data_IF_583785025456
#
_entry.id   IF_583785025456
#
_cell.length_a   1.000
_cell.length_b   1.000
_cell.length_c   1.000
_cell.angle_alpha   90.00
_cell.angle_beta   90.00
_cell.angle_gamma   90.00
#
_symmetry.space_group_name_H-M   'P 1'
#
loop_
_entity.id
_entity.type
_entity.pdbx_description
1 polymer ?
2 non-polymer ?
3 non-polymer ?
4 water ?
#
# COMPACT_ATOMS: atom_id res chain seq x y z
N UNK A 1 -9.64 9.09 9.66
CA UNK A 1 -9.68 7.60 9.69
C UNK A 1 -8.35 7.00 9.24
N UNK A 2 -7.72 7.62 8.26
CA UNK A 2 -6.46 7.08 7.75
C UNK A 2 -5.55 8.18 7.23
N UNK A 3 -4.29 8.11 7.63
CA UNK A 3 -3.29 9.09 7.21
C UNK A 3 -1.97 8.37 6.99
N UNK A 4 -1.25 8.78 5.95
CA UNK A 4 0.05 8.20 5.64
C UNK A 4 1.10 8.84 6.53
N UNK A 5 1.94 8.03 7.15
CA UNK A 5 3.02 8.56 7.96
C UNK A 5 4.01 9.10 6.94
N UNK A 6 4.63 10.22 7.24
CA UNK A 6 5.57 10.82 6.30
C UNK A 6 6.86 11.28 6.96
N UNK A 7 7.93 11.43 6.16
CA UNK A 7 9.20 11.88 6.73
C UNK A 7 9.00 13.28 7.30
N UNK A 8 9.74 13.64 8.34
CA UNK A 8 9.61 14.97 8.93
C UNK A 8 10.14 16.04 7.98
N UNK A 9 9.61 17.25 8.10
CA UNK A 9 10.04 18.35 7.25
C UNK A 9 9.70 18.14 5.79
N UNK A 10 8.44 17.75 5.55
CA UNK A 10 7.98 17.46 4.21
C UNK A 10 7.95 18.59 3.20
N UNK A 11 8.01 19.85 3.66
CA UNK A 11 7.99 20.98 2.73
C UNK A 11 9.35 21.27 2.13
N UNK A 12 10.37 20.60 2.63
CA UNK A 12 11.75 20.80 2.18
C UNK A 12 12.09 20.32 0.78
N UNK A 13 13.05 21.01 0.16
CA UNK A 13 13.56 20.60 -1.13
C UNK A 13 14.91 19.98 -0.79
N UNK A 14 15.27 18.90 -1.49
CA UNK A 14 16.51 18.19 -1.24
C UNK A 14 17.25 17.96 -2.56
N UNK A 15 18.49 17.45 -2.49
CA UNK A 15 19.25 17.24 -3.70
C UNK A 15 19.02 15.88 -4.36
N UNK A 16 19.61 15.70 -5.54
CA UNK A 16 19.45 14.47 -6.29
C UNK A 16 19.83 13.19 -5.58
N UNK A 17 20.99 13.17 -4.93
CA UNK A 17 21.41 11.97 -4.22
C UNK A 17 20.44 11.68 -3.08
N UNK A 18 19.93 12.73 -2.44
CA UNK A 18 19.00 12.54 -1.33
C UNK A 18 17.69 11.93 -1.83
N UNK A 19 17.28 12.32 -3.04
CA UNK A 19 16.05 11.77 -3.62
C UNK A 19 16.29 10.27 -3.86
N UNK A 20 17.49 9.93 -4.34
CA UNK A 20 17.82 8.54 -4.58
C UNK A 20 17.77 7.76 -3.27
N UNK A 21 18.33 8.33 -2.20
CA UNK A 21 18.33 7.69 -0.89
C UNK A 21 16.91 7.45 -0.39
N UNK A 22 16.04 8.43 -0.60
CA UNK A 22 14.65 8.31 -0.18
C UNK A 22 13.99 7.16 -0.94
N UNK A 23 14.20 7.10 -2.25
CA UNK A 23 13.63 6.04 -3.06
C UNK A 23 14.11 4.67 -2.57
N UNK A 24 15.41 4.55 -2.38
CA UNK A 24 16.00 3.28 -1.95
C UNK A 24 15.47 2.82 -0.60
N UNK A 25 15.34 3.74 0.35
CA UNK A 25 14.85 3.38 1.66
C UNK A 25 13.38 2.93 1.58
N UNK A 26 12.58 3.60 0.76
CA UNK A 26 11.18 3.20 0.63
C UNK A 26 11.07 1.88 -0.14
N UNK A 27 11.94 1.70 -1.12
CA UNK A 27 11.95 0.47 -1.90
C UNK A 27 12.25 -0.72 -0.99
N UNK A 28 13.28 -0.58 -0.15
CA UNK A 28 13.66 -1.65 0.75
C UNK A 28 12.58 -1.88 1.79
N UNK A 29 11.92 -0.81 2.22
CA UNK A 29 10.85 -0.92 3.21
C UNK A 29 9.71 -1.75 2.61
N UNK A 30 9.33 -1.44 1.37
CA UNK A 30 8.25 -2.15 0.71
C UNK A 30 8.58 -3.60 0.38
N UNK A 31 9.86 -3.96 0.50
CA UNK A 31 10.34 -5.32 0.24
C UNK A 31 10.55 -6.04 1.57
N UNK A 32 10.25 -5.35 2.66
CA UNK A 32 10.41 -5.92 3.99
C UNK A 32 11.86 -6.03 4.43
N UNK A 33 12.72 -5.20 3.87
CA UNK A 33 14.15 -5.23 4.19
C UNK A 33 14.57 -4.07 5.08
N UNK A 34 13.67 -3.12 5.26
CA UNK A 34 13.94 -1.95 6.09
C UNK A 34 12.63 -1.52 6.72
N UNK A 35 12.70 -0.60 7.68
CA UNK A 35 11.51 -0.09 8.34
C UNK A 35 11.71 1.40 8.51
N UNK A 36 11.16 2.18 7.57
CA UNK A 36 11.32 3.62 7.60
C UNK A 36 10.79 4.27 8.88
N UNK A 37 9.85 3.62 9.55
CA UNK A 37 9.30 4.19 10.77
C UNK A 37 10.27 3.91 11.91
N UNK A 38 10.78 2.70 11.98
CA UNK A 38 11.73 2.33 13.02
C UNK A 38 12.96 3.24 12.96
N UNK A 39 13.39 3.57 11.76
CA UNK A 39 14.58 4.40 11.57
C UNK A 39 14.28 5.87 11.25
N UNK A 40 13.05 6.27 11.46
CA UNK A 40 12.64 7.65 11.22
C UNK A 40 13.05 8.23 9.87
N UNK A 41 12.76 7.48 8.80
CA UNK A 41 13.04 7.90 7.44
C UNK A 41 14.49 8.32 7.14
N UNK A 42 15.42 7.65 7.78
CA UNK A 42 16.84 7.90 7.59
C UNK A 42 17.46 6.56 7.26
N UNK A 43 18.43 6.57 6.35
CA UNK A 43 19.11 5.34 5.99
C UNK A 43 20.39 5.69 5.27
N UNK A 44 21.44 4.92 5.54
CA UNK A 44 22.71 5.15 4.89
C UNK A 44 22.70 4.25 3.66
N UNK A 45 23.34 4.70 2.58
CA UNK A 45 23.38 3.90 1.37
C UNK A 45 24.81 3.79 0.85
N UNK A 46 25.03 2.86 -0.06
CA UNK A 46 26.35 2.66 -0.66
C UNK A 46 26.54 3.65 -1.80
N UNK A 47 27.53 4.53 -1.67
CA UNK A 47 27.80 5.52 -2.72
C UNK A 47 28.22 4.81 -3.99
N UNK A 48 28.97 3.73 -3.85
CA UNK A 48 29.43 2.98 -5.01
C UNK A 48 28.22 2.50 -5.83
N UNK A 49 27.19 2.02 -5.14
CA UNK A 49 25.99 1.54 -5.81
C UNK A 49 25.28 2.69 -6.52
N UNK A 50 25.20 3.84 -5.86
CA UNK A 50 24.55 5.00 -6.46
C UNK A 50 25.31 5.45 -7.70
N UNK A 51 26.64 5.52 -7.61
CA UNK A 51 27.44 5.95 -8.75
C UNK A 51 27.33 4.99 -9.92
N UNK A 52 27.07 3.71 -9.63
CA UNK A 52 26.93 2.72 -10.68
C UNK A 52 25.62 2.89 -11.46
N UNK A 53 24.66 3.60 -10.88
CA UNK A 53 23.37 3.83 -11.52
C UNK A 53 23.52 4.54 -12.87
N UNK A 54 22.78 4.08 -13.88
CA UNK A 54 22.82 4.69 -15.20
C UNK A 54 21.69 5.71 -15.36
N UNK A 55 20.90 5.88 -14.31
CA UNK A 55 19.76 6.81 -14.34
C UNK A 55 19.80 7.88 -13.26
N UNK A 56 20.99 8.35 -12.90
CA UNK A 56 21.08 9.37 -11.87
C UNK A 56 20.31 10.65 -12.22
N UNK A 57 20.13 10.90 -13.51
CA UNK A 57 19.39 12.08 -13.96
C UNK A 57 17.94 12.06 -13.47
N UNK A 58 17.36 10.86 -13.34
CA UNK A 58 15.97 10.75 -12.92
C UNK A 58 15.77 11.36 -11.53
N UNK A 59 16.66 11.01 -10.62
CA UNK A 59 16.58 11.50 -9.27
C UNK A 59 16.92 12.99 -9.22
N UNK A 60 17.80 13.42 -10.11
CA UNK A 60 18.15 14.85 -10.18
C UNK A 60 16.93 15.65 -10.61
N UNK A 61 16.26 15.22 -11.68
CA UNK A 61 15.07 15.95 -12.14
C UNK A 61 14.00 16.04 -11.07
N UNK A 62 13.73 14.92 -10.38
CA UNK A 62 12.71 14.94 -9.33
C UNK A 62 13.09 15.92 -8.23
N UNK A 63 14.37 15.95 -7.86
CA UNK A 63 14.85 16.83 -6.79
C UNK A 63 14.66 18.32 -7.08
N UNK A 64 14.72 18.69 -8.35
CA UNK A 64 14.58 20.10 -8.72
C UNK A 64 13.18 20.62 -8.52
N UNK A 65 12.19 19.76 -8.77
CA UNK A 65 10.80 20.16 -8.72
C UNK A 65 9.92 19.82 -7.54
N UNK A 66 10.12 18.64 -6.94
CA UNK A 66 9.26 18.19 -5.86
C UNK A 66 9.76 18.30 -4.43
N UNK A 67 8.86 18.68 -3.53
CA UNK A 67 9.17 18.79 -2.11
C UNK A 67 9.27 17.37 -1.56
N UNK A 68 9.90 17.24 -0.40
CA UNK A 68 10.07 15.94 0.23
C UNK A 68 8.76 15.14 0.36
N UNK A 69 7.70 15.79 0.81
CA UNK A 69 6.42 15.11 0.97
C UNK A 69 5.91 14.56 -0.37
N UNK A 70 6.08 15.35 -1.44
CA UNK A 70 5.65 14.92 -2.77
C UNK A 70 6.53 13.75 -3.25
N UNK A 71 7.83 13.85 -3.01
CA UNK A 71 8.75 12.80 -3.42
C UNK A 71 8.38 11.50 -2.70
N UNK A 72 8.11 11.57 -1.41
CA UNK A 72 7.72 10.39 -0.64
C UNK A 72 6.48 9.74 -1.24
N UNK A 73 5.47 10.56 -1.55
CA UNK A 73 4.22 10.07 -2.13
C UNK A 73 4.44 9.44 -3.49
N UNK A 74 5.31 10.04 -4.31
CA UNK A 74 5.60 9.50 -5.63
C UNK A 74 6.16 8.09 -5.46
N UNK A 75 7.14 7.93 -4.57
CA UNK A 75 7.74 6.62 -4.37
C UNK A 75 6.81 5.62 -3.69
N UNK A 76 6.08 6.07 -2.66
CA UNK A 76 5.17 5.17 -1.96
C UNK A 76 4.05 4.68 -2.89
N UNK A 77 3.35 5.61 -3.53
CA UNK A 77 2.26 5.23 -4.43
C UNK A 77 2.72 4.21 -5.47
N UNK A 78 3.87 4.47 -6.09
CA UNK A 78 4.40 3.57 -7.12
C UNK A 78 4.83 2.21 -6.57
N UNK A 79 5.60 2.21 -5.49
CA UNK A 79 6.08 0.95 -4.94
C UNK A 79 5.00 0.09 -4.30
N UNK A 80 3.87 0.71 -3.96
CA UNK A 80 2.78 -0.06 -3.37
C UNK A 80 1.83 -0.60 -4.43
N UNK A 81 1.27 0.31 -5.23
CA UNK A 81 0.28 -0.05 -6.25
C UNK A 81 0.74 -0.19 -7.69
N UNK A 82 1.94 0.29 -8.02
CA UNK A 82 2.43 0.16 -9.40
C UNK A 82 3.26 -1.11 -9.52
N UNK A 83 2.65 -2.17 -10.05
CA UNK A 83 3.35 -3.44 -10.20
C UNK A 83 4.58 -3.35 -11.08
N UNK A 84 4.61 -2.35 -11.95
CA UNK A 84 5.76 -2.15 -12.82
C UNK A 84 6.96 -1.69 -12.01
N UNK A 85 6.71 -1.25 -10.77
CA UNK A 85 7.78 -0.77 -9.90
C UNK A 85 8.11 -1.79 -8.81
N UNK A 86 7.30 -2.85 -8.72
CA UNK A 86 7.52 -3.88 -7.71
C UNK A 86 8.89 -4.52 -7.88
N UNK A 87 9.29 -4.72 -9.13
CA UNK A 87 10.59 -5.31 -9.44
C UNK A 87 11.39 -4.42 -10.40
N UNK A 88 10.69 -3.77 -11.33
CA UNK A 88 11.35 -2.91 -12.30
C UNK A 88 11.83 -1.60 -11.68
N UNK A 89 12.80 -0.96 -12.34
CA UNK A 89 13.37 0.30 -11.86
C UNK A 89 12.35 1.44 -11.89
N UNK A 90 12.41 2.29 -10.87
CA UNK A 90 11.49 3.41 -10.75
C UNK A 90 11.58 4.39 -11.91
N UNK A 91 12.77 4.52 -12.50
CA UNK A 91 12.97 5.43 -13.63
C UNK A 91 12.38 4.87 -14.93
N UNK A 92 11.89 3.63 -14.88
CA UNK A 92 11.30 2.95 -16.04
C UNK A 92 9.81 2.68 -15.82
N UNK A 93 9.29 3.05 -14.66
CA UNK A 93 7.89 2.76 -14.33
C UNK A 93 6.84 3.81 -14.66
N UNK A 94 7.22 4.88 -15.36
CA UNK A 94 6.26 5.93 -15.68
C UNK A 94 5.68 6.43 -14.35
N UNK A 95 6.58 6.53 -13.37
CA UNK A 95 6.21 6.92 -12.00
C UNK A 95 5.43 8.20 -11.79
N UNK A 96 5.77 9.27 -12.50
CA UNK A 96 5.08 10.53 -12.29
C UNK A 96 3.63 10.45 -12.75
N UNK A 97 3.41 9.80 -13.90
CA UNK A 97 2.07 9.65 -14.42
C UNK A 97 1.26 8.84 -13.41
N UNK A 98 1.83 7.73 -12.96
CA UNK A 98 1.16 6.86 -12.00
C UNK A 98 0.84 7.58 -10.70
N UNK A 99 1.78 8.40 -10.23
CA UNK A 99 1.61 9.15 -8.99
C UNK A 99 0.48 10.16 -9.08
N UNK A 100 0.42 10.91 -10.19
CA UNK A 100 -0.63 11.90 -10.36
C UNK A 100 -2.00 11.23 -10.29
N UNK A 101 -2.11 10.06 -10.90
CA UNK A 101 -3.37 9.33 -10.89
C UNK A 101 -3.68 8.80 -9.48
N UNK A 102 -2.65 8.39 -8.75
CA UNK A 102 -2.84 7.85 -7.41
C UNK A 102 -3.16 8.88 -6.31
N UNK A 103 -2.64 10.10 -6.42
CA UNK A 103 -2.92 11.12 -5.40
C UNK A 103 -4.42 11.39 -5.34
N UNK A 104 -5.05 11.43 -6.51
CA UNK A 104 -6.49 11.67 -6.55
C UNK A 104 -7.22 10.58 -5.80
N UNK A 105 -6.68 9.36 -5.86
CA UNK A 105 -7.30 8.22 -5.17
C UNK A 105 -7.13 8.37 -3.66
N UNK A 106 -5.95 8.82 -3.23
CA UNK A 106 -5.68 8.99 -1.82
C UNK A 106 -6.56 10.07 -1.21
N UNK A 107 -6.90 11.08 -2.00
CA UNK A 107 -7.74 12.17 -1.52
C UNK A 107 -9.19 11.75 -1.25
N UNK A 108 -9.62 10.65 -1.86
CA UNK A 108 -10.98 10.16 -1.68
C UNK A 108 -11.02 8.76 -1.07
N UNK A 109 -10.09 8.49 -0.17
CA UNK A 109 -9.99 7.19 0.48
C UNK A 109 -11.24 6.69 1.21
N UNK A 110 -11.92 7.57 1.93
CA UNK A 110 -13.11 7.15 2.67
C UNK A 110 -14.23 6.73 1.71
N UNK A 111 -14.44 7.51 0.65
CA UNK A 111 -15.47 7.19 -0.32
C UNK A 111 -15.11 5.89 -1.04
N UNK A 112 -13.83 5.72 -1.35
CA UNK A 112 -13.39 4.51 -2.02
C UNK A 112 -13.56 3.30 -1.09
N UNK A 113 -13.31 3.50 0.19
CA UNK A 113 -13.47 2.42 1.18
C UNK A 113 -14.94 1.99 1.17
N UNK A 114 -15.84 2.97 1.24
CA UNK A 114 -17.26 2.69 1.24
C UNK A 114 -17.66 1.95 -0.05
N UNK A 115 -17.15 2.43 -1.18
CA UNK A 115 -17.44 1.80 -2.47
C UNK A 115 -17.01 0.34 -2.45
N UNK A 116 -15.77 0.10 -2.00
CA UNK A 116 -15.23 -1.24 -1.94
C UNK A 116 -16.05 -2.14 -1.02
N UNK A 117 -16.47 -1.62 0.13
CA UNK A 117 -17.27 -2.41 1.06
C UNK A 117 -18.56 -2.86 0.40
N UNK A 118 -19.26 -1.93 -0.26
CA UNK A 118 -20.50 -2.28 -0.95
C UNK A 118 -20.23 -3.37 -1.97
N UNK A 119 -19.17 -3.22 -2.75
CA UNK A 119 -18.85 -4.22 -3.76
C UNK A 119 -18.51 -5.57 -3.13
N UNK A 120 -17.85 -5.55 -1.98
CA UNK A 120 -17.50 -6.81 -1.31
C UNK A 120 -18.79 -7.49 -0.86
N UNK A 121 -19.72 -6.69 -0.34
CA UNK A 121 -21.00 -7.22 0.13
C UNK A 121 -21.81 -7.86 -1.00
N UNK A 122 -21.98 -7.14 -2.11
CA UNK A 122 -22.75 -7.69 -3.21
C UNK A 122 -22.07 -8.90 -3.82
N UNK A 123 -20.74 -8.94 -3.79
CA UNK A 123 -20.00 -10.07 -4.31
C UNK A 123 -20.27 -11.28 -3.42
N UNK A 124 -20.37 -11.03 -2.11
CA UNK A 124 -20.62 -12.10 -1.15
C UNK A 124 -21.96 -12.78 -1.44
N UNK A 125 -22.91 -12.02 -1.97
CA UNK A 125 -24.22 -12.57 -2.31
C UNK A 125 -24.12 -13.38 -3.60
N UNK A 126 -23.31 -12.90 -4.53
CA UNK A 126 -23.12 -13.59 -5.81
C UNK A 126 -22.50 -14.97 -5.61
N UNK A 127 -21.57 -15.07 -4.68
CA UNK A 127 -20.89 -16.35 -4.40
C UNK A 127 -21.65 -17.15 -3.33
N UNK A 128 -22.80 -16.63 -2.93
CA UNK A 128 -23.66 -17.26 -1.95
C UNK A 128 -23.03 -17.72 -0.65
N UNK A 129 -22.35 -16.82 0.04
CA UNK A 129 -21.75 -17.19 1.31
C UNK A 129 -22.89 -17.50 2.27
N UNK A 130 -22.61 -18.30 3.30
CA UNK A 130 -23.64 -18.63 4.28
C UNK A 130 -23.57 -17.60 5.40
N UNK A 131 -22.44 -16.88 5.44
CA UNK A 131 -22.20 -15.84 6.42
C UNK A 131 -21.17 -14.88 5.81
N UNK A 132 -21.31 -13.58 6.08
CA UNK A 132 -20.39 -12.59 5.53
C UNK A 132 -18.93 -12.87 5.92
N UNK A 133 -18.73 -13.37 7.13
CA UNK A 133 -17.39 -13.67 7.62
C UNK A 133 -16.59 -14.62 6.71
N UNK A 134 -17.30 -15.44 5.93
CA UNK A 134 -16.64 -16.38 5.02
C UNK A 134 -15.79 -15.69 3.95
N UNK A 135 -16.09 -14.43 3.69
CA UNK A 135 -15.36 -13.65 2.69
C UNK A 135 -13.94 -13.36 3.17
N UNK A 136 -13.80 -13.10 4.46
CA UNK A 136 -12.53 -12.71 5.06
C UNK A 136 -11.66 -13.82 5.64
N UNK A 137 -12.21 -15.00 5.83
CA UNK A 137 -11.45 -16.10 6.40
C UNK A 137 -10.60 -16.87 5.40
N UNK A 138 -9.38 -17.20 5.82
CA UNK A 138 -8.46 -17.98 4.98
C UNK A 138 -9.09 -19.36 4.74
N UNK A 139 -8.96 -19.85 3.51
CA UNK A 139 -9.50 -21.16 3.12
C UNK A 139 -8.36 -22.11 2.78
N UNK A 140 -8.01 -23.04 3.69
CA UNK A 140 -6.94 -24.00 3.48
C UNK A 140 -7.01 -24.78 2.16
N UNK A 141 -8.23 -25.07 1.71
CA UNK A 141 -8.43 -25.81 0.48
C UNK A 141 -7.75 -25.14 -0.71
N UNK A 142 -8.02 -23.85 -0.88
CA UNK A 142 -7.47 -23.09 -2.01
C UNK A 142 -6.30 -22.19 -1.62
N UNK A 143 -5.82 -22.31 -0.39
CA UNK A 143 -4.70 -21.52 0.11
C UNK A 143 -4.91 -20.03 -0.14
N UNK A 144 -6.16 -19.58 0.00
CA UNK A 144 -6.47 -18.19 -0.24
C UNK A 144 -7.76 -17.80 0.49
N UNK A 145 -8.37 -16.70 0.06
CA UNK A 145 -9.62 -16.22 0.64
C UNK A 145 -10.29 -15.34 -0.40
N UNK A 146 -11.59 -15.13 -0.25
CA UNK A 146 -12.28 -14.28 -1.20
C UNK A 146 -11.73 -12.87 -1.12
N UNK A 147 -11.50 -12.36 0.09
CA UNK A 147 -11.00 -11.00 0.21
C UNK A 147 -9.63 -10.83 -0.46
N UNK A 148 -8.76 -11.82 -0.34
CA UNK A 148 -7.46 -11.72 -0.99
C UNK A 148 -7.66 -11.77 -2.51
N UNK A 149 -8.57 -12.64 -2.97
CA UNK A 149 -8.84 -12.77 -4.40
C UNK A 149 -9.36 -11.46 -4.97
N UNK A 150 -10.16 -10.74 -4.19
CA UNK A 150 -10.69 -9.46 -4.64
C UNK A 150 -9.57 -8.44 -4.79
N UNK A 151 -8.59 -8.51 -3.89
CA UNK A 151 -7.47 -7.59 -3.99
C UNK A 151 -6.67 -7.92 -5.23
N UNK A 152 -6.45 -9.21 -5.46
CA UNK A 152 -5.70 -9.68 -6.62
C UNK A 152 -6.32 -9.19 -7.92
N UNK A 153 -7.65 -9.24 -7.99
CA UNK A 153 -8.37 -8.82 -9.18
C UNK A 153 -8.49 -7.30 -9.28
N UNK A 154 -7.91 -6.60 -8.31
CA UNK A 154 -7.95 -5.14 -8.29
C UNK A 154 -9.36 -4.58 -8.17
N UNK A 155 -10.26 -5.35 -7.54
CA UNK A 155 -11.63 -4.91 -7.33
C UNK A 155 -11.64 -3.97 -6.12
N UNK A 156 -10.72 -4.20 -5.19
CA UNK A 156 -10.57 -3.37 -4.01
C UNK A 156 -9.12 -2.93 -3.93
N UNK A 157 -8.86 -1.85 -3.21
CA UNK A 157 -7.50 -1.32 -3.09
C UNK A 157 -6.72 -1.84 -1.90
N UNK A 158 -5.43 -1.54 -1.88
CA UNK A 158 -4.56 -1.95 -0.79
C UNK A 158 -5.01 -1.22 0.47
N UNK A 159 -5.40 0.04 0.33
CA UNK A 159 -5.83 0.82 1.48
C UNK A 159 -7.08 0.21 2.10
N UNK A 160 -8.00 -0.27 1.25
CA UNK A 160 -9.22 -0.90 1.74
C UNK A 160 -8.86 -2.19 2.47
N UNK A 161 -7.99 -2.99 1.88
CA UNK A 161 -7.57 -4.24 2.49
C UNK A 161 -6.97 -3.97 3.88
N UNK A 162 -6.11 -2.96 3.96
CA UNK A 162 -5.47 -2.65 5.24
C UNK A 162 -6.46 -2.03 6.22
N UNK A 163 -7.44 -1.29 5.70
CA UNK A 163 -8.44 -0.70 6.59
C UNK A 163 -9.28 -1.84 7.20
N UNK A 164 -9.67 -2.81 6.38
CA UNK A 164 -10.45 -3.93 6.87
C UNK A 164 -9.61 -4.69 7.90
N UNK A 165 -8.33 -4.89 7.59
CA UNK A 165 -7.42 -5.59 8.47
C UNK A 165 -7.31 -4.96 9.86
N UNK A 166 -7.43 -3.63 9.93
CA UNK A 166 -7.31 -2.92 11.19
C UNK A 166 -8.26 -3.43 12.28
N UNK A 167 -9.43 -3.91 11.90
CA UNK A 167 -10.37 -4.43 12.89
C UNK A 167 -10.73 -5.90 12.67
N UNK A 168 -10.30 -6.48 11.56
CA UNK A 168 -10.60 -7.88 11.27
C UNK A 168 -9.39 -8.82 11.37
N UNK A 169 -8.19 -8.24 11.50
CA UNK A 169 -6.97 -9.03 11.65
C UNK A 169 -6.75 -10.06 10.54
N UNK A 170 -7.00 -9.67 9.29
CA UNK A 170 -6.87 -10.55 8.14
C UNK A 170 -5.45 -10.97 7.77
N UNK A 171 -4.54 -9.99 7.70
CA UNK A 171 -3.16 -10.25 7.31
C UNK A 171 -2.44 -11.25 8.21
N UNK A 172 -2.41 -10.96 9.50
CA UNK A 172 -1.72 -11.82 10.44
C UNK A 172 -2.29 -13.23 10.47
N UNK A 173 -3.62 -13.36 10.40
CA UNK A 173 -4.25 -14.68 10.40
C UNK A 173 -3.89 -15.46 9.13
N UNK A 174 -3.82 -14.77 8.00
CA UNK A 174 -3.44 -15.42 6.76
C UNK A 174 -1.99 -15.88 6.85
N UNK A 175 -1.13 -15.00 7.37
CA UNK A 175 0.29 -15.28 7.52
C UNK A 175 0.57 -16.52 8.37
N UNK A 176 -0.20 -16.71 9.44
CA UNK A 176 0.00 -17.85 10.32
C UNK A 176 -0.55 -19.16 9.77
N UNK A 177 -1.45 -19.09 8.81
CA UNK A 177 -2.06 -20.31 8.25
C UNK A 177 -1.51 -20.79 6.91
N UNK A 178 -0.57 -20.07 6.32
CA UNK A 178 -0.04 -20.49 5.03
C UNK A 178 1.37 -20.00 4.71
N UNK A 179 1.98 -20.62 3.71
CA UNK A 179 3.31 -20.27 3.24
C UNK A 179 3.22 -19.99 1.75
N UNK A 180 2.00 -20.02 1.23
CA UNK A 180 1.74 -19.76 -0.18
C UNK A 180 2.57 -18.58 -0.66
N UNK A 181 3.33 -18.80 -1.73
CA UNK A 181 4.19 -17.78 -2.31
C UNK A 181 3.45 -16.56 -2.84
N UNK A 182 2.34 -16.80 -3.53
CA UNK A 182 1.55 -15.70 -4.08
C UNK A 182 1.03 -14.80 -2.96
N UNK A 183 0.56 -15.39 -1.87
CA UNK A 183 0.06 -14.58 -0.76
C UNK A 183 1.21 -13.84 -0.10
N UNK A 184 2.30 -14.57 0.17
CA UNK A 184 3.47 -13.98 0.80
C UNK A 184 3.96 -12.74 0.07
N UNK A 185 4.07 -12.81 -1.25
CA UNK A 185 4.52 -11.67 -2.05
C UNK A 185 3.66 -10.45 -1.76
N UNK A 186 2.34 -10.65 -1.71
CA UNK A 186 1.41 -9.56 -1.43
C UNK A 186 1.49 -9.16 0.03
N UNK A 187 1.58 -10.15 0.92
CA UNK A 187 1.65 -9.90 2.34
C UNK A 187 2.83 -9.03 2.73
N UNK A 188 3.95 -9.21 2.04
CA UNK A 188 5.13 -8.40 2.33
C UNK A 188 4.77 -6.94 2.10
N UNK A 189 4.12 -6.64 0.96
CA UNK A 189 3.73 -5.27 0.65
C UNK A 189 2.65 -4.78 1.60
N UNK A 190 1.68 -5.64 1.91
CA UNK A 190 0.60 -5.26 2.80
C UNK A 190 1.12 -4.87 4.19
N UNK A 191 2.00 -5.68 4.74
CA UNK A 191 2.54 -5.37 6.05
C UNK A 191 3.42 -4.12 6.01
N UNK A 192 4.20 -3.97 4.95
CA UNK A 192 5.07 -2.80 4.82
C UNK A 192 4.22 -1.52 4.76
N UNK A 193 3.19 -1.53 3.92
CA UNK A 193 2.31 -0.36 3.78
C UNK A 193 1.56 -0.12 5.08
N UNK A 194 1.18 -1.18 5.76
CA UNK A 194 0.46 -1.05 7.03
C UNK A 194 1.30 -0.28 8.05
N UNK A 195 2.62 -0.44 7.99
CA UNK A 195 3.51 0.25 8.93
C UNK A 195 3.50 1.76 8.76
N UNK A 196 3.34 2.23 7.51
CA UNK A 196 3.34 3.67 7.29
C UNK A 196 1.94 4.28 7.31
N UNK A 197 0.91 3.44 7.41
CA UNK A 197 -0.45 3.94 7.46
C UNK A 197 -0.91 4.10 8.91
N UNK A 198 -1.41 5.29 9.23
CA UNK A 198 -1.91 5.58 10.56
C UNK A 198 -3.43 5.42 10.47
N UNK A 199 -3.93 4.31 10.98
CA UNK A 199 -5.35 4.02 10.89
C UNK A 199 -6.07 3.94 12.23
N UNK A 200 -7.22 4.60 12.29
CA UNK A 200 -8.05 4.56 13.48
C UNK A 200 -9.02 3.40 13.25
N UNK A 201 -8.69 2.25 13.84
CA UNK A 201 -9.48 1.03 13.72
C UNK A 201 -10.95 1.19 14.00
N UNK A 202 -11.28 1.88 15.09
CA UNK A 202 -12.67 2.09 15.47
C UNK A 202 -13.45 2.83 14.39
N UNK A 203 -12.86 3.88 13.85
CA UNK A 203 -13.52 4.66 12.81
C UNK A 203 -13.71 3.83 11.55
N UNK A 204 -12.72 3.04 11.18
CA UNK A 204 -12.82 2.18 10.01
C UNK A 204 -13.94 1.16 10.23
N UNK A 205 -14.00 0.62 11.45
CA UNK A 205 -15.02 -0.35 11.82
C UNK A 205 -16.42 0.27 11.72
N UNK A 206 -16.58 1.48 12.24
CA UNK A 206 -17.86 2.19 12.20
C UNK A 206 -18.33 2.36 10.76
N UNK A 207 -17.42 2.79 9.89
CA UNK A 207 -17.76 2.98 8.47
C UNK A 207 -18.20 1.65 7.86
N UNK A 208 -17.46 0.58 8.19
CA UNK A 208 -17.79 -0.75 7.69
C UNK A 208 -19.21 -1.17 8.09
N UNK A 209 -19.50 -1.06 9.38
CA UNK A 209 -20.81 -1.44 9.92
C UNK A 209 -21.94 -0.63 9.29
N UNK A 210 -21.75 0.67 9.19
CA UNK A 210 -22.75 1.56 8.61
C UNK A 210 -22.98 1.27 7.14
N UNK A 211 -21.90 0.99 6.41
CA UNK A 211 -22.00 0.73 4.98
C UNK A 211 -22.71 -0.61 4.72
N UNK A 212 -22.38 -1.63 5.49
CA UNK A 212 -23.01 -2.93 5.30
C UNK A 212 -24.50 -2.80 5.65
N UNK A 213 -24.80 -2.06 6.70
CA UNK A 213 -26.19 -1.88 7.11
C UNK A 213 -27.02 -1.26 6.00
N UNK A 214 -26.43 -0.28 5.30
CA UNK A 214 -27.13 0.39 4.21
C UNK A 214 -27.30 -0.53 2.99
N UNK A 215 -26.49 -1.59 2.93
CA UNK A 215 -26.58 -2.55 1.83
C UNK A 215 -27.63 -3.60 2.14
N UNK A 216 -27.79 -3.89 3.43
CA UNK A 216 -28.74 -4.90 3.88
C UNK A 216 -30.17 -4.41 3.91
N UNK A 217 -30.36 -3.17 4.37
CA UNK A 217 -31.68 -2.59 4.50
C UNK A 217 -31.86 -1.25 3.79
#
# INVERSE_FOLDING_TARGET
MIKLRMPAGGERYIDGKSVYKLYLMIKQHMNGKYDVIKYNWCMRVSDAAYQKRRDKYFFQKLSEKYKLKELALIFISNLVANQDAWIGDISDADALVFYREYIGRLKQIKFKFEEDIRNIYYFSKKVEVSAFKEIFEYNPKVQSSYIFKLLQSNIISFETFILLDSFLNIIDKHDEQTDNLVWNNYSIKLKAYRKILNIDSQKAKNVFIETVKSCKY
#
